data_IF_018363286811
#
_entry.id   IF_018363286811
#
_cell.length_a   1.000
_cell.length_b   1.000
_cell.length_c   1.000
_cell.angle_alpha   90.00
_cell.angle_beta   90.00
_cell.angle_gamma   90.00
#
_symmetry.space_group_name_H-M   'P 1'
#
loop_
_entity.id
_entity.type
_entity.pdbx_description
1 polymer ?
#
# COMPACT_ATOMS: atom_id res chain seq x y z
N UNK A 1 43.56 -25.23 -3.94
CA UNK A 1 42.94 -23.61 -4.29
C UNK A 1 43.05 -22.95 -3.25
N UNK A 2 43.34 -21.30 -3.77
CA UNK A 2 43.05 -20.64 -2.61
C UNK A 2 41.80 -19.75 -2.33
N UNK A 3 41.63 -19.41 -1.48
CA UNK A 3 40.38 -18.72 -1.31
C UNK A 3 40.94 -17.08 -0.23
N UNK A 4 40.03 -15.96 -0.74
CA UNK A 4 40.23 -15.19 0.61
C UNK A 4 38.91 -15.02 1.46
N UNK A 5 39.02 -14.82 2.46
CA UNK A 5 37.64 -15.24 4.05
C UNK A 5 38.01 -14.05 4.24
N UNK A 6 36.85 -13.29 4.87
CA UNK A 6 36.54 -12.29 5.63
C UNK A 6 36.12 -13.15 7.00
N UNK A 7 36.84 -12.51 7.82
CA UNK A 7 36.86 -13.71 9.37
C UNK A 7 36.82 -12.53 10.45
N UNK A 8 36.12 -12.71 11.77
CA UNK A 8 36.63 -12.07 12.93
C UNK A 8 37.75 -12.14 13.78
N UNK A 9 37.97 -11.21 14.51
CA UNK A 9 39.04 -11.78 15.30
C UNK A 9 38.99 -13.01 16.49
N UNK A 10 37.58 -13.28 16.41
CA UNK A 10 37.57 -14.46 17.22
C UNK A 10 37.36 -15.95 16.42
N UNK A 11 37.27 -15.40 15.24
CA UNK A 11 37.58 -16.60 14.35
C UNK A 11 36.32 -17.17 13.44
N UNK A 12 35.40 -16.37 13.77
CA UNK A 12 33.86 -16.67 12.99
C UNK A 12 34.12 -15.82 11.48
N UNK A 13 33.93 -16.89 10.68
CA UNK A 13 33.86 -16.91 9.07
C UNK A 13 32.54 -15.86 8.85
N UNK A 14 32.72 -14.66 8.38
CA UNK A 14 31.62 -13.84 7.80
C UNK A 14 31.37 -13.83 5.93
N UNK A 15 32.01 -14.05 5.38
CA UNK A 15 32.34 -15.09 4.02
C UNK A 15 33.57 -15.41 3.34
N UNK A 16 33.42 -16.29 2.66
CA UNK A 16 34.72 -17.13 1.78
C UNK A 16 34.10 -16.70 0.39
N UNK A 17 35.22 -16.05 -0.86
CA UNK A 17 35.06 -15.72 -2.35
C UNK A 17 36.18 -16.30 -2.76
N UNK A 18 36.40 -16.21 -4.20
CA UNK A 18 37.31 -16.83 -4.89
C UNK A 18 38.74 -15.75 -4.41
N UNK A 19 39.99 -15.91 -4.64
CA UNK A 19 41.35 -15.57 -4.67
C UNK A 19 41.12 -14.16 -5.51
N UNK A 20 41.67 -13.06 -3.84
CA UNK A 20 41.35 -11.98 -4.76
C UNK A 20 42.86 -11.22 -4.94
N UNK A 21 43.33 -11.01 -6.12
CA UNK A 21 45.25 -10.84 -6.74
C UNK A 21 45.55 -10.03 -5.47
N UNK A 22 44.98 -8.86 -4.91
CA UNK A 22 45.32 -7.51 -3.87
C UNK A 22 44.30 -7.40 -3.67
N UNK A 23 44.82 -8.54 -1.64
CA UNK A 23 43.55 -8.13 -0.53
C UNK A 23 43.69 -6.54 -0.41
N UNK A 24 44.91 -5.77 -0.75
CA UNK A 24 45.07 -4.56 0.31
C UNK A 24 44.19 -3.22 -0.42
N UNK A 25 43.73 -3.84 -1.64
CA UNK A 25 42.77 -2.81 -2.12
C UNK A 25 41.09 -2.71 -1.80
N UNK A 26 40.94 -4.16 -1.39
CA UNK A 26 39.88 -4.25 -0.54
C UNK A 26 39.60 -3.28 0.10
N UNK A 27 38.31 -2.86 0.19
CA UNK A 27 37.42 -2.00 1.44
C UNK A 27 36.00 -2.39 1.56
N UNK A 28 36.16 -2.50 2.98
CA UNK A 28 34.80 -3.28 3.84
C UNK A 28 34.09 -1.92 4.57
N UNK A 29 33.08 -1.59 4.41
CA UNK A 29 32.49 -0.71 4.86
C UNK A 29 31.34 -0.88 4.99
N UNK A 30 30.23 -0.12 5.82
CA UNK A 30 28.79 -0.38 6.07
C UNK A 30 28.20 1.00 5.60
N UNK A 31 27.33 0.48 5.04
CA UNK A 31 26.84 0.99 4.15
C UNK A 31 24.62 1.02 4.49
N UNK A 32 24.01 2.35 4.74
CA UNK A 32 22.75 2.27 5.53
C UNK A 32 21.69 2.56 4.02
N UNK A 33 21.00 1.47 3.89
CA UNK A 33 19.82 1.12 2.41
C UNK A 33 18.63 1.10 3.01
N UNK A 34 17.97 1.25 1.94
CA UNK A 34 16.29 1.44 2.41
C UNK A 34 16.03 -0.14 2.40
N UNK A 35 15.18 -0.41 3.37
CA UNK A 35 14.47 -1.90 3.66
C UNK A 35 13.91 -2.53 1.86
N UNK A 36 14.45 -3.74 1.50
CA UNK A 36 13.89 -4.61 0.78
C UNK A 36 14.96 -3.79 -0.56
N UNK A 37 15.98 -3.17 -0.68
CA UNK A 37 16.90 -3.03 -1.75
C UNK A 37 17.95 -3.57 -1.21
N UNK A 38 18.86 -3.65 -2.85
CA UNK A 38 19.65 -4.65 -2.79
C UNK A 38 21.28 -3.89 -3.33
N UNK A 39 22.43 -3.84 -2.81
CA UNK A 39 23.74 -3.17 -3.25
C UNK A 39 23.74 -3.45 -4.84
N UNK A 40 24.30 -2.69 -5.60
CA UNK A 40 24.66 -3.14 -6.89
C UNK A 40 26.22 -3.30 -7.31
N UNK A 41 26.49 -1.54 -6.70
CA UNK A 41 27.91 -1.02 -6.88
C UNK A 41 27.80 0.19 -5.64
N UNK A 42 29.33 0.21 -5.54
CA UNK A 42 30.08 1.18 -4.49
C UNK A 42 29.88 2.72 -5.34
N UNK A 43 29.56 3.93 -5.36
CA UNK A 43 29.78 5.02 -6.24
C UNK A 43 31.00 5.75 -5.10
N UNK A 44 32.63 5.55 -5.77
CA UNK A 44 33.89 6.28 -5.30
C UNK A 44 34.47 7.06 -5.72
N UNK A 45 33.62 7.46 -6.50
CA UNK A 45 33.73 9.39 -7.36
C UNK A 45 33.91 10.41 -6.41
N UNK A 46 33.24 10.05 -5.17
CA UNK A 46 32.96 11.41 -4.65
C UNK A 46 34.07 10.64 -2.82
N UNK A 47 33.81 11.81 -2.03
CA UNK A 47 35.13 11.95 -0.92
C UNK A 47 34.37 10.60 0.29
N UNK A 48 33.08 10.80 0.34
CA UNK A 48 32.10 9.37 0.49
C UNK A 48 31.97 8.82 -0.48
N UNK A 49 32.14 7.69 0.28
CA UNK A 49 31.14 6.66 -0.88
C UNK A 49 29.85 6.22 -0.43
N UNK A 50 29.22 5.88 -1.66
CA UNK A 50 27.92 6.06 -1.63
C UNK A 50 27.06 4.51 -2.34
N UNK A 51 26.11 4.21 -1.68
CA UNK A 51 25.62 2.47 -2.26
C UNK A 51 24.89 2.70 -2.90
N UNK A 52 24.61 2.23 -4.06
CA UNK A 52 23.99 2.60 -5.79
C UNK A 52 23.55 1.28 -4.97
N UNK A 53 22.18 0.90 -5.59
CA UNK A 53 20.95 0.55 -4.49
C UNK A 53 19.82 0.66 -5.35
N UNK A 54 19.13 -0.36 -5.86
CA UNK A 54 17.70 -0.82 -6.41
C UNK A 54 16.55 -1.40 -5.58
N UNK A 55 15.85 -0.96 -5.48
CA UNK A 55 14.52 -1.83 -5.14
C UNK A 55 14.29 -3.33 -6.04
N UNK A 56 14.34 -4.15 -5.06
CA UNK A 56 13.90 -5.71 -5.04
C UNK A 56 12.52 -5.61 -5.90
N UNK A 57 11.74 -6.31 -6.75
CA UNK A 57 10.79 -6.30 -7.31
C UNK A 57 9.52 -6.70 -5.72
N UNK A 58 10.13 -7.62 -4.80
CA UNK A 58 9.35 -7.78 -3.71
C UNK A 58 9.56 -6.85 -3.18
N UNK A 59 9.82 -6.06 -2.61
CA UNK A 59 9.69 -4.48 -2.02
C UNK A 59 9.25 -3.63 -2.71
N UNK A 60 9.12 -3.43 -4.08
CA UNK A 60 8.02 -2.46 -4.15
C UNK A 60 6.49 -3.66 -4.51
N UNK A 61 6.08 -4.37 -4.34
CA UNK A 61 4.79 -5.43 -4.09
C UNK A 61 4.11 -5.01 -2.87
N UNK A 62 5.20 -5.29 -1.58
CA UNK A 62 4.68 -4.78 -0.15
C UNK A 62 4.23 -3.71 -0.04
N UNK A 63 5.29 -2.34 -0.91
CA UNK A 63 4.47 -0.92 -0.76
C UNK A 63 3.01 -1.16 -1.72
N UNK A 64 2.78 -1.47 -2.66
CA UNK A 64 1.54 -1.82 -4.03
C UNK A 64 0.79 -2.50 -2.78
N UNK A 65 0.85 -3.42 -2.49
CA UNK A 65 -0.17 -4.26 -1.49
C UNK A 65 -0.21 -3.42 0.06
N UNK A 66 0.53 -2.27 0.71
CA UNK A 66 0.46 -1.48 1.83
C UNK A 66 -0.53 -0.63 0.85
N UNK A 67 -0.45 0.35 0.07
CA UNK A 67 -1.13 1.21 -0.67
C UNK A 67 -2.52 0.41 -1.43
N UNK A 68 -2.54 -0.57 -1.51
CA UNK A 68 -4.07 -1.22 -1.75
C UNK A 68 -4.84 -1.69 -1.06
N UNK A 69 -4.04 -1.71 0.04
CA UNK A 69 -5.13 -1.56 1.43
C UNK A 69 -5.59 -0.72 2.22
N UNK A 70 -4.70 0.68 2.24
CA UNK A 70 -5.21 1.68 2.45
C UNK A 70 -6.30 2.66 1.48
N UNK A 71 -6.09 1.56 0.28
CA UNK A 71 -7.34 2.26 -0.96
C UNK A 71 -8.53 1.52 -0.77
N UNK A 72 -8.68 0.10 -0.35
CA UNK A 72 -10.28 -0.54 -0.26
C UNK A 72 -10.46 0.00 1.48
N UNK A 73 -9.55 0.32 2.31
CA UNK A 73 -10.20 0.56 3.58
C UNK A 73 -10.98 2.22 3.51
N UNK A 74 -10.51 2.91 2.26
CA UNK A 74 -10.80 4.40 2.05
C UNK A 74 -12.19 4.51 1.12
N UNK A 75 -12.41 2.96 0.29
CA UNK A 75 -13.59 2.87 -0.57
C UNK A 75 -14.60 2.34 0.46
N UNK A 76 -14.38 1.24 1.26
CA UNK A 76 -15.61 0.80 2.14
C UNK A 76 -15.81 1.62 3.27
N UNK A 77 -15.26 3.11 3.27
CA UNK A 77 -15.84 4.27 3.99
C UNK A 77 -16.64 5.11 3.39
N UNK A 78 -16.40 4.73 2.01
CA UNK A 78 -16.97 5.69 0.86
C UNK A 78 -18.54 5.24 1.01
N UNK A 79 -18.34 3.88 0.69
CA UNK A 79 -19.24 2.77 -0.03
C UNK A 79 -20.47 3.05 1.39
N UNK A 80 -19.81 2.75 2.59
CA UNK A 80 -20.77 2.78 3.95
C UNK A 80 -21.49 3.83 4.04
N UNK A 81 -20.64 5.18 3.89
CA UNK A 81 -21.34 6.49 4.12
C UNK A 81 -22.38 7.07 3.05
N UNK A 82 -22.11 6.16 1.78
CA UNK A 82 -23.18 6.48 0.67
C UNK A 82 -24.37 5.39 0.77
N UNK A 83 -24.02 4.38 1.28
CA UNK A 83 -25.42 3.55 2.15
C UNK A 83 -26.25 4.29 2.62
N UNK A 84 -25.37 4.76 4.49
CA UNK A 84 -25.97 5.30 5.19
C UNK A 84 -26.79 6.92 4.44
N UNK A 85 -26.77 7.89 3.85
CA UNK A 85 -27.43 8.57 3.25
C UNK A 85 -28.33 8.02 2.30
N UNK A 86 -27.77 7.40 1.23
CA UNK A 86 -29.04 6.54 0.19
C UNK A 86 -30.41 6.11 1.21
N UNK A 87 -30.00 5.89 2.18
CA UNK A 87 -30.91 5.12 3.21
C UNK A 87 -31.73 6.35 3.77
N UNK A 88 -31.17 7.54 4.05
CA UNK A 88 -31.46 8.25 4.59
C UNK A 88 -32.29 9.23 4.19
N UNK A 89 -31.96 9.88 2.36
CA UNK A 89 -32.64 10.05 1.54
C UNK A 89 -34.29 9.14 1.05
N UNK A 90 -33.78 7.74 1.25
CA UNK A 90 -35.26 6.83 1.13
C UNK A 90 -36.25 7.34 2.26
N UNK A 91 -35.44 7.40 3.19
CA UNK A 91 -36.73 7.38 3.98
C UNK A 91 -37.12 8.94 4.35
N UNK A 92 -36.62 10.05 3.97
CA UNK A 92 -37.04 10.81 3.75
C UNK A 92 -38.09 11.32 2.36
N UNK A 93 -37.70 10.33 1.66
CA UNK A 93 -38.82 10.38 -0.07
C UNK A 93 -40.05 9.94 1.07
N UNK A 94 -39.86 8.64 1.43
CA UNK A 94 -41.10 8.20 1.83
C UNK A 94 -41.84 9.03 3.18
N UNK A 95 -41.48 9.80 3.42
CA UNK A 95 -42.23 10.23 4.69
C UNK A 95 -42.55 11.38 4.13
N UNK A 96 -42.03 12.04 3.13
CA UNK A 96 -42.61 13.23 2.33
C UNK A 96 -44.04 12.80 1.35
N UNK A 97 -43.53 11.06 0.96
CA UNK A 97 -45.20 10.65 0.14
C UNK A 97 -45.81 10.38 1.14
N UNK A 98 -45.98 10.22 2.07
CA UNK A 98 -46.68 9.80 2.93
C UNK A 98 -47.96 11.24 3.79
N UNK A 99 -46.80 12.05 4.10
CA UNK A 99 -47.43 13.78 4.07
C UNK A 99 -48.43 13.68 2.74
N UNK A 100 -48.24 13.76 1.89
CA UNK A 100 -48.69 14.31 0.90
C UNK A 100 -49.85 13.41 0.53
N UNK A 101 -50.08 12.15 0.58
CA UNK A 101 -51.14 11.10 0.85
C UNK A 101 -52.31 11.62 1.76
N UNK A 102 -51.71 12.10 2.69
CA UNK A 102 -52.42 12.51 3.61
C UNK A 102 -53.00 14.06 3.83
N UNK A 103 -52.92 14.90 2.97
CA UNK A 103 -52.80 16.38 2.83
C UNK A 103 -53.74 16.01 1.52
N UNK A 104 -53.62 15.54 0.85
CA UNK A 104 -54.27 14.86 -0.76
C UNK A 104 -55.50 14.63 -0.07
N UNK A 105 -56.94 15.45 -0.78
CA UNK A 105 -58.20 15.51 -0.63
C UNK A 105 -58.72 14.28 -1.37
N UNK A 106 -59.57 13.03 -0.19
CA UNK A 106 -59.90 11.70 -0.74
C UNK A 106 -60.99 12.25 -1.59
N UNK A 107 -60.87 12.00 -3.08
CA UNK A 107 -62.07 12.44 -4.11
C UNK A 107 -61.97 10.70 -4.04
N UNK A 108 -63.70 10.89 -3.18
CA UNK A 108 -64.67 9.59 -3.22
C UNK A 108 -65.02 10.04 -4.29
N UNK A 109 -64.74 9.05 -5.35
CA UNK A 109 -65.38 8.79 -6.82
C UNK A 109 -66.81 8.12 -6.28
N UNK A 110 -68.21 8.99 -6.14
CA UNK A 110 -69.56 8.02 -6.25
C UNK A 110 -69.33 7.31 -7.37
N UNK A 111 -69.55 6.18 -7.63
CA UNK A 111 -69.99 4.94 -8.43
C UNK A 111 -71.66 5.48 -8.61
N UNK A 112 -72.11 6.37 -9.87
CA UNK A 112 -72.70 6.26 -9.65
C UNK A 112 -73.54 5.34 -10.83
N UNK A 113 -74.48 4.31 -10.24
CA UNK A 113 -74.80 3.61 -10.56
C UNK A 113 -76.36 4.12 -10.88
N UNK A 114 -76.68 4.01 -12.13
CA UNK A 114 -77.67 4.77 -12.78
C UNK A 114 -78.47 4.39 -14.18
N UNK A 115 -79.27 3.49 -14.17
CA UNK A 115 -80.38 2.97 -15.01
C UNK A 115 -80.32 3.19 -16.36
#
# INVERSE_FOLDING_TARGET
MKYTVIYKDTGDVLAVISEQPDIKSIKIDTFEIPDGNIIDSIDVSKKEHAAVSHATPMADFAKMKEELEATNKRLEELNRKRSEETEEMRKAILANATLMATIAPTEVGEEDEGL
#
